data_IF_432666622610
#
_entry.id   IF_432666622610
#
_cell.length_a   1.000
_cell.length_b   1.000
_cell.length_c   1.000
_cell.angle_alpha   90.00
_cell.angle_beta   90.00
_cell.angle_gamma   90.00
#
_symmetry.space_group_name_H-M   'P 1'
#
loop_
_entity.id
_entity.type
_entity.pdbx_description
1 polymer ?
#
# COMPACT_ATOMS: atom_id res chain seq x y z
N UNK A 1 -8.45 -4.11 20.10
CA UNK A 1 -7.55 -5.14 18.77
C UNK A 1 -6.73 -4.46 17.83
N UNK A 2 -5.76 -5.01 17.61
CA UNK A 2 -4.76 -4.47 16.48
C UNK A 2 -5.99 -3.82 14.98
N UNK A 3 -5.61 -2.98 14.30
CA UNK A 3 -5.72 -1.90 12.77
C UNK A 3 -5.15 -2.20 12.18
N UNK A 4 -5.44 -2.55 10.76
CA UNK A 4 -4.41 -2.88 9.32
C UNK A 4 -4.94 -2.08 8.40
N UNK A 5 -3.99 -1.20 7.86
CA UNK A 5 -4.75 -0.77 6.78
C UNK A 5 -4.09 -1.68 5.42
N UNK A 6 -4.81 -2.35 4.51
CA UNK A 6 -4.61 -3.47 3.18
C UNK A 6 -4.41 -2.52 2.03
N UNK A 7 -3.66 -2.50 1.24
CA UNK A 7 -3.12 -1.75 -0.16
C UNK A 7 -2.68 -2.56 -1.00
N UNK A 8 -3.80 -2.61 -2.60
CA UNK A 8 -3.37 -3.67 -3.45
C UNK A 8 -2.88 -2.57 -4.63
N UNK A 9 -1.88 -2.48 -5.10
CA UNK A 9 -1.74 -1.86 -6.07
C UNK A 9 -0.73 -2.20 -7.53
N UNK A 10 -1.69 -1.61 -8.50
CA UNK A 10 -0.40 -2.46 -9.61
C UNK A 10 0.97 -1.02 -10.41
N UNK A 11 1.71 -2.32 -9.93
CA UNK A 11 2.96 -1.17 -10.34
C UNK A 11 3.92 -1.72 -11.58
N UNK A 12 4.44 -0.77 -11.91
CA UNK A 12 5.97 -0.96 -13.20
C UNK A 12 6.20 -1.68 -13.45
N UNK A 13 6.35 -3.09 -13.72
CA UNK A 13 7.78 -3.96 -13.95
C UNK A 13 8.92 -3.24 -14.69
N UNK A 14 8.79 -2.35 -15.09
CA UNK A 14 9.85 -1.42 -15.67
C UNK A 14 10.52 -0.46 -14.77
N UNK A 15 9.96 -0.09 -13.47
CA UNK A 15 10.11 1.25 -13.23
C UNK A 15 10.12 0.64 -11.16
N UNK A 16 10.11 -0.50 -11.00
CA UNK A 16 10.45 -1.63 -10.21
C UNK A 16 12.06 -0.96 -9.41
N UNK A 17 12.42 -0.42 -9.24
CA UNK A 17 13.36 0.42 -8.72
C UNK A 17 13.16 1.61 -8.27
N UNK A 18 12.60 2.41 -9.00
CA UNK A 18 11.96 3.79 -8.64
C UNK A 18 10.85 3.27 -7.89
N UNK A 19 9.93 2.32 -7.62
CA UNK A 19 9.16 2.02 -6.34
C UNK A 19 9.68 1.95 -5.58
N UNK A 20 10.50 0.46 -5.50
CA UNK A 20 11.63 0.49 -4.13
C UNK A 20 12.32 1.56 -3.53
N UNK A 21 12.07 2.86 -4.55
CA UNK A 21 12.95 4.37 -3.66
C UNK A 21 11.68 4.37 -2.92
N UNK A 22 10.50 4.85 -3.50
CA UNK A 22 9.42 5.57 -3.30
C UNK A 22 8.96 4.63 -2.24
N UNK A 23 8.82 2.94 -2.21
CA UNK A 23 8.39 2.67 -0.73
C UNK A 23 9.54 2.43 0.23
N UNK A 24 10.52 2.88 0.39
CA UNK A 24 11.52 3.04 1.20
C UNK A 24 11.12 4.39 1.83
N UNK A 25 10.66 5.41 1.13
CA UNK A 25 10.41 7.25 1.36
C UNK A 25 8.81 6.90 3.08
N UNK A 26 8.09 6.51 1.69
CA UNK A 26 6.44 5.92 2.34
C UNK A 26 6.46 5.29 3.55
N UNK A 27 7.55 4.18 3.59
CA UNK A 27 7.61 3.26 5.36
C UNK A 27 7.95 4.52 6.08
N UNK A 28 9.42 5.79 5.99
CA UNK A 28 9.84 6.00 7.03
C UNK A 28 8.88 7.22 7.28
N UNK A 29 8.01 7.82 6.28
CA UNK A 29 6.89 8.79 6.35
C UNK A 29 5.75 7.92 7.36
N UNK A 30 4.95 7.45 6.81
CA UNK A 30 4.19 6.58 8.05
C UNK A 30 4.83 6.10 9.15
N UNK A 31 6.29 5.56 9.65
CA UNK A 31 6.67 5.11 10.81
C UNK A 31 6.61 6.75 11.45
N UNK A 32 7.34 7.18 11.37
CA UNK A 32 7.51 8.98 11.50
C UNK A 32 6.03 9.54 12.51
N UNK A 33 4.97 9.47 11.51
CA UNK A 33 3.61 9.67 11.77
C UNK A 33 2.66 9.09 12.73
N UNK A 34 3.59 7.49 12.88
CA UNK A 34 3.13 7.15 14.16
C UNK A 34 2.58 5.36 13.90
N UNK A 35 2.58 5.19 12.70
CA UNK A 35 2.58 3.63 12.38
C UNK A 35 3.18 2.77 12.84
N UNK A 36 2.86 2.03 13.21
CA UNK A 36 3.47 0.85 14.52
C UNK A 36 4.39 -0.10 13.46
N UNK A 37 3.82 -0.31 12.04
CA UNK A 37 4.74 -1.57 11.23
C UNK A 37 3.99 -0.61 10.06
N UNK A 38 5.19 -1.75 9.20
CA UNK A 38 4.60 -1.19 7.82
C UNK A 38 5.57 -1.64 6.38
N UNK A 39 5.05 -2.88 6.00
CA UNK A 39 5.10 -3.89 4.93
C UNK A 39 5.04 -3.50 3.52
N UNK A 40 5.62 -3.86 2.96
CA UNK A 40 5.45 -4.02 1.14
C UNK A 40 5.97 -5.10 0.77
N UNK A 41 4.94 -5.79 -0.20
CA UNK A 41 5.10 -7.29 -0.37
C UNK A 41 4.93 -7.30 -2.30
N UNK A 42 6.10 -7.73 -2.82
CA UNK A 42 5.70 -7.86 -4.13
C UNK A 42 5.42 -9.34 -4.36
N UNK A 43 4.54 -9.75 -5.94
CA UNK A 43 3.85 -10.83 -5.75
C UNK A 43 4.63 -11.49 -6.85
N UNK A 44 4.95 -12.97 -6.24
CA UNK A 44 5.91 -14.06 -6.13
C UNK A 44 4.81 -15.07 -6.86
N UNK A 45 3.58 -15.56 -6.22
CA UNK A 45 2.61 -16.57 -6.65
C UNK A 45 1.53 -16.37 -6.73
N UNK A 46 1.19 -14.89 -7.36
CA UNK A 46 -0.40 -14.69 -7.38
C UNK A 46 -0.76 -15.21 -8.69
N UNK A 47 -1.65 -15.43 -9.01
CA UNK A 47 -2.36 -16.13 -10.60
C UNK A 47 -3.62 -15.75 -10.92
N UNK A 48 -4.50 -15.75 -11.95
CA UNK A 48 -5.41 -15.36 -12.22
C UNK A 48 -6.03 -16.74 -11.71
N UNK A 49 -7.29 -16.31 -11.10
CA UNK A 49 -8.54 -17.03 -10.86
C UNK A 49 -9.44 -17.52 -11.73
N UNK A 50 -10.69 -18.25 -11.33
CA UNK A 50 -11.58 -18.63 -12.18
C UNK A 50 -13.00 -17.54 -12.20
N UNK A 51 -13.08 -16.99 -11.05
CA UNK A 51 -13.97 -16.10 -10.65
C UNK A 51 -13.44 -14.39 -10.74
N UNK A 52 -12.13 -14.54 -9.66
CA UNK A 52 -11.37 -13.15 -9.76
C UNK A 52 -9.96 -13.64 -9.22
N UNK A 53 -9.14 -12.93 -8.70
CA UNK A 53 -7.75 -13.01 -8.18
C UNK A 53 -7.12 -11.54 -7.94
N UNK A 54 -6.20 -11.58 -7.35
CA UNK A 54 -5.33 -10.20 -7.43
C UNK A 54 -5.28 -9.42 -8.66
N UNK A 55 -4.79 -10.50 -9.58
CA UNK A 55 -4.48 -9.42 -11.22
C UNK A 55 -6.05 -8.77 -11.50
N UNK A 56 -7.28 -10.09 -11.66
CA UNK A 56 -7.99 -9.62 -12.32
C UNK A 56 -8.97 -8.74 -11.24
N UNK A 57 -9.14 -8.44 -10.16
CA UNK A 57 -9.31 -7.02 -9.42
C UNK A 57 -8.69 -6.34 -9.87
N UNK A 58 -7.34 -5.92 -9.90
CA UNK A 58 -6.76 -4.61 -10.52
C UNK A 58 -6.65 -4.53 -12.27
N UNK A 59 -7.60 -5.14 -13.03
CA UNK A 59 -7.20 -5.48 -14.58
C UNK A 59 -5.78 -5.30 -14.64
N UNK A 60 -4.78 -6.13 -14.21
CA UNK A 60 -3.76 -5.91 -14.61
C UNK A 60 -3.12 -5.95 -15.69
N UNK A 61 -2.07 -5.26 -16.24
CA UNK A 61 -1.44 -5.18 -17.47
C UNK A 61 -0.49 -5.99 -18.01
N UNK A 62 0.25 -6.03 -18.86
CA UNK A 62 1.04 -7.34 -19.30
C UNK A 62 2.49 -6.67 -18.13
N UNK A 63 2.64 -5.32 -18.70
CA UNK A 63 3.81 -4.57 -17.98
C UNK A 63 3.98 -3.78 -16.23
N UNK A 64 2.81 -5.09 -15.70
CA UNK A 64 2.40 -4.45 -14.28
C UNK A 64 2.96 -5.60 -13.30
N UNK A 65 2.95 -5.60 -11.96
CA UNK A 65 3.10 -6.44 -11.13
C UNK A 65 1.98 -6.14 -10.11
N UNK A 66 1.60 -6.91 -9.12
CA UNK A 66 0.81 -6.62 -7.94
C UNK A 66 1.79 -6.53 -6.72
N UNK A 67 1.54 -5.18 -5.97
CA UNK A 67 2.31 -5.21 -4.97
C UNK A 67 0.83 -4.72 -3.82
N UNK A 68 1.26 -5.65 -2.32
CA UNK A 68 0.58 -5.64 -1.41
C UNK A 68 1.22 -5.00 0.05
N UNK A 69 0.14 -3.82 0.67
CA UNK A 69 0.82 -2.84 1.52
C UNK A 69 0.18 -3.35 2.97
N UNK A 70 0.40 -3.14 3.66
CA UNK A 70 0.32 -3.97 5.25
C UNK A 70 0.97 -2.90 6.32
N UNK A 71 -0.25 -2.02 6.60
CA UNK A 71 0.64 -0.88 7.57
C UNK A 71 0.10 -0.89 8.83
N UNK A 72 0.22 -1.52 10.19
CA UNK A 72 -0.53 -1.67 11.62
C UNK A 72 -0.57 -0.14 12.18
N UNK A 73 -1.39 -0.46 13.16
CA UNK A 73 -1.97 0.31 14.11
C UNK A 73 -2.31 -0.08 15.16
N UNK A 74 -2.26 0.64 16.52
CA UNK A 74 -2.73 0.13 18.15
C UNK A 74 -4.97 -0.12 17.85
N UNK A 75 -5.31 0.90 16.94
CA UNK A 75 -6.70 1.14 16.77
C UNK A 75 -7.07 1.67 15.55
N UNK A 76 -8.30 1.48 15.45
CA UNK A 76 -9.17 2.73 14.35
C UNK A 76 -8.92 3.86 14.38
N UNK A 77 -8.79 4.41 15.96
CA UNK A 77 -8.43 5.93 16.16
C UNK A 77 -7.18 6.20 16.23
N UNK A 78 -6.28 5.54 16.36
CA UNK A 78 -4.76 5.85 15.99
C UNK A 78 -5.01 5.52 14.85
N UNK A 79 -4.97 4.83 13.79
CA UNK A 79 -5.05 4.97 12.58
C UNK A 79 -5.63 6.13 11.86
N UNK A 80 -6.58 6.39 12.51
CA UNK A 80 -7.12 7.61 11.61
C UNK A 80 -6.04 9.31 12.31
N UNK A 81 -5.38 9.17 13.35
CA UNK A 81 -4.85 10.06 13.84
C UNK A 81 -3.33 9.61 12.50
N UNK A 82 -3.07 9.07 12.48
CA UNK A 82 -1.71 8.34 11.70
C UNK A 82 -2.13 9.30 10.28
N UNK A 83 -3.00 9.35 9.78
CA UNK A 83 -3.62 9.47 8.36
C UNK A 83 -3.85 11.23 8.42
N UNK A 84 -4.22 11.50 9.88
CA UNK A 84 -4.15 12.98 9.42
C UNK A 84 -2.58 13.81 9.77
N UNK A 85 -1.73 12.95 10.12
CA UNK A 85 -0.71 13.57 10.67
C UNK A 85 0.29 12.76 9.00
N UNK A 86 -0.33 12.27 8.00
CA UNK A 86 0.27 12.05 7.04
C UNK A 86 0.06 12.41 5.94
N UNK A 87 -1.20 13.18 5.74
CA UNK A 87 -1.90 13.85 4.99
C UNK A 87 -1.35 15.36 4.67
N UNK A 88 -0.48 15.74 6.45
CA UNK A 88 0.30 17.48 6.41
C UNK A 88 1.83 17.33 6.15
N UNK A 89 2.26 15.79 6.09
CA UNK A 89 3.75 15.43 5.77
C UNK A 89 4.31 15.98 4.75
N UNK A 90 5.65 16.49 4.29
CA UNK A 90 6.01 16.53 3.05
C UNK A 90 6.04 15.60 1.73
N UNK A 91 6.01 14.14 2.29
CA UNK A 91 5.97 13.40 1.43
C UNK A 91 5.16 13.67 0.72
N UNK A 92 3.47 13.42 1.72
CA UNK A 92 2.68 13.18 1.17
C UNK A 92 1.95 14.82 0.38
N UNK A 93 2.46 15.83 0.77
CA UNK A 93 2.05 16.94 -0.03
C UNK A 93 3.51 17.16 -1.56
N UNK A 94 4.31 16.32 -1.42
CA UNK A 94 5.00 16.51 -2.52
C UNK A 94 4.45 15.59 -3.90
N UNK A 95 4.08 14.46 -3.11
CA UNK A 95 3.78 13.59 -4.19
C UNK A 95 3.10 13.86 -5.85
N UNK A 96 3.89 12.86 -6.30
CA UNK A 96 2.98 13.37 -7.56
C UNK A 96 2.37 11.73 -8.20
N UNK A 97 1.20 11.76 -8.40
CA UNK A 97 0.75 10.41 -8.42
C UNK A 97 0.94 10.53 -10.48
N UNK A 98 0.68 11.64 -10.82
CA UNK A 98 0.94 11.16 -12.34
C UNK A 98 2.07 10.32 -12.79
N UNK A 99 3.35 10.71 -12.32
CA UNK A 99 4.58 10.10 -12.43
C UNK A 99 5.08 8.80 -11.98
N UNK A 100 3.72 8.75 -10.59
CA UNK A 100 4.39 7.50 -9.77
C UNK A 100 4.60 5.83 -10.78
N UNK A 101 5.38 5.26 -10.30
CA UNK A 101 5.43 4.14 -10.78
C UNK A 101 4.86 3.10 -10.47
N UNK A 102 3.32 3.34 -10.49
CA UNK A 102 2.24 2.73 -10.53
C UNK A 102 0.63 3.28 -10.88
N UNK A 103 -0.15 2.90 -11.20
CA UNK A 103 -1.45 3.57 -11.61
C UNK A 103 -2.31 3.65 -9.97
N UNK A 104 -2.45 4.54 -9.60
CA UNK A 104 -3.64 5.13 -8.23
C UNK A 104 -4.70 4.94 -8.68
N UNK A 105 -5.56 5.21 -9.53
CA UNK A 105 -6.39 5.14 -10.39
C UNK A 105 -6.92 3.38 -9.94
N UNK A 106 -5.92 2.60 -10.67
CA UNK A 106 -6.62 1.18 -9.96
C UNK A 106 -6.56 0.52 -8.66
N UNK A 107 -5.29 1.49 -7.92
CA UNK A 107 -5.21 0.89 -6.57
C UNK A 107 -6.31 0.86 -5.77
N UNK A 108 -6.45 -0.26 -4.62
CA UNK A 108 -7.69 0.14 -3.11
C UNK A 108 -7.32 -0.32 -2.50
N UNK A 109 -7.89 0.22 -1.12
CA UNK A 109 -7.52 -0.11 0.44
C UNK A 109 -8.60 0.05 1.01
N UNK A 110 -8.58 -0.68 2.51
CA UNK A 110 -9.07 -0.67 3.87
C UNK A 110 -8.53 -0.74 4.80
N UNK A 111 -9.56 -0.42 5.54
CA UNK A 111 -8.94 -0.22 6.87
C UNK A 111 -9.86 -1.91 7.77
N UNK A 112 -9.09 -2.78 8.53
CA UNK A 112 -9.29 -3.90 8.88
C UNK A 112 -9.22 -3.90 10.21
N UNK A 113 -10.33 -4.50 10.76
CA UNK A 113 -9.77 -4.62 12.42
C UNK A 113 -9.08 -5.92 12.57
N UNK A 114 -8.49 -6.51 13.42
CA UNK A 114 -7.59 -7.71 14.02
C UNK A 114 -9.00 -8.56 14.58
N UNK A 115 -9.11 -9.42 13.79
CA UNK A 115 -9.96 -10.23 14.52
C UNK A 115 -9.72 -11.19 15.81
N UNK A 116 -7.94 -11.58 15.70
CA UNK A 116 -7.72 -12.70 16.53
C UNK A 116 -5.98 -12.42 16.26
N UNK A 117 -5.07 -12.19 17.45
CA UNK A 117 -3.76 -12.38 16.99
C UNK A 117 -2.99 -13.85 17.56
N UNK A 118 -1.86 -14.11 17.02
CA UNK A 118 -1.44 -15.47 17.14
C UNK A 118 0.00 -15.02 17.47
#
# INVERSE_FOLDING_TARGET
>A
MAYYDLMITPAKLDRMDEYKKLVAKSAKAWKKCGALSYFECVADDVKPGKVTSFPQSLKLKADEIVVAAVIGYKSRKHRDQVWAKMMKDPFMANFDMKTAPFDAKRMYFGGFKGLKGF
#
